data_IF_240409764211
#
_entry.id   IF_240409764211
#
_cell.length_a   1.000
_cell.length_b   1.000
_cell.length_c   1.000
_cell.angle_alpha   90.00
_cell.angle_beta   90.00
_cell.angle_gamma   90.00
#
_symmetry.space_group_name_H-M   'P 1'
#
loop_
_entity.id
_entity.type
_entity.pdbx_description
1 polymer ?
#
# COMPACT_ATOMS: atom_id res chain seq x y z
N UNK A 1 -8.94 9.38 24.16
CA UNK A 1 -7.80 8.10 23.57
C UNK A 1 -8.29 6.81 23.47
N UNK A 2 -9.51 6.58 23.06
CA UNK A 2 -9.42 5.05 22.42
C UNK A 2 -9.45 5.00 20.95
N UNK A 3 -9.85 6.44 20.99
CA UNK A 3 -10.16 6.78 19.06
C UNK A 3 -8.23 6.74 18.46
N UNK A 4 -7.84 7.13 19.51
CA UNK A 4 -6.26 7.67 19.13
C UNK A 4 -5.42 6.09 19.36
N UNK A 5 -5.31 5.67 19.97
CA UNK A 5 -5.30 4.10 20.31
C UNK A 5 -5.55 2.79 18.79
N UNK A 6 -6.78 3.09 18.42
CA UNK A 6 -7.05 2.38 16.96
C UNK A 6 -6.41 3.33 15.82
N UNK A 7 -6.44 4.46 16.11
CA UNK A 7 -5.86 5.12 14.86
C UNK A 7 -4.86 6.50 15.13
N UNK A 8 -3.84 6.04 14.77
CA UNK A 8 -2.55 7.00 15.49
C UNK A 8 -3.02 8.21 14.64
N UNK A 9 -3.33 8.23 13.22
CA UNK A 9 -3.57 9.06 12.48
C UNK A 9 -4.40 10.49 13.09
N UNK A 10 -5.64 10.25 14.09
CA UNK A 10 -6.11 10.81 14.74
C UNK A 10 -5.64 11.80 15.47
N UNK A 11 -4.82 11.73 15.82
CA UNK A 11 -2.94 12.80 16.72
C UNK A 11 -3.38 14.34 15.84
N UNK A 12 -2.95 13.42 14.54
CA UNK A 12 -2.93 14.30 13.20
C UNK A 12 -3.86 15.28 12.78
N UNK A 13 -5.55 15.09 13.39
CA UNK A 13 -6.16 15.87 12.83
C UNK A 13 -6.41 17.10 12.75
N UNK A 14 -5.62 18.47 13.18
CA UNK A 14 -5.53 19.48 13.36
C UNK A 14 -4.94 20.05 11.24
N UNK A 15 -3.82 19.31 11.72
CA UNK A 15 -2.85 19.57 10.37
C UNK A 15 -2.65 18.30 9.21
N UNK A 16 -3.72 17.16 9.05
CA UNK A 16 -3.60 16.33 8.01
C UNK A 16 -3.74 16.59 6.54
N UNK A 17 -4.98 17.58 6.72
CA UNK A 17 -5.52 18.28 5.30
C UNK A 17 -4.00 19.12 4.32
N UNK A 18 -3.14 19.57 5.37
CA UNK A 18 -2.20 20.47 4.99
C UNK A 18 -0.69 19.50 4.45
N UNK A 19 -0.88 18.22 5.26
CA UNK A 19 0.29 17.44 4.71
C UNK A 19 0.09 16.31 3.58
N UNK A 20 -0.94 17.37 2.36
CA UNK A 20 -1.00 16.59 0.90
C UNK A 20 -0.25 16.93 -0.18
N UNK A 21 0.77 15.85 -0.82
CA UNK A 21 1.81 16.35 -1.40
C UNK A 21 1.05 16.63 -2.86
N UNK A 22 1.64 17.19 -4.12
CA UNK A 22 1.65 16.98 -5.35
C UNK A 22 2.47 15.73 -6.02
N UNK A 23 2.28 15.52 -6.73
CA UNK A 23 3.21 14.32 -7.53
C UNK A 23 4.47 14.23 -7.12
N UNK A 24 5.18 15.45 -7.76
CA UNK A 24 6.30 16.31 -7.77
C UNK A 24 7.04 16.30 -6.25
N UNK A 25 5.87 16.66 -5.61
CA UNK A 25 6.50 16.96 -4.22
C UNK A 25 6.81 15.34 -3.07
N UNK A 26 5.82 14.27 -3.69
CA UNK A 26 5.99 13.62 -2.91
C UNK A 26 6.85 12.65 -3.67
N UNK A 27 7.61 12.62 -5.03
CA UNK A 27 8.76 12.28 -5.46
C UNK A 27 10.18 12.23 -5.05
N UNK A 28 9.94 14.09 -4.43
CA UNK A 28 10.80 14.63 -4.20
C UNK A 28 11.27 14.56 -2.61
N UNK A 29 10.26 13.85 -1.89
CA UNK A 29 10.64 13.59 -0.47
C UNK A 29 10.58 12.16 -0.46
N UNK A 30 9.90 11.48 -0.89
CA UNK A 30 10.16 10.06 -0.92
C UNK A 30 10.54 9.39 -1.53
N UNK A 31 11.22 9.60 -2.93
CA UNK A 31 12.25 8.98 -3.42
C UNK A 31 12.86 8.09 -3.42
N UNK A 32 14.14 8.50 -2.00
CA UNK A 32 15.01 7.64 -1.07
C UNK A 32 14.32 6.40 -1.20
N UNK A 33 12.87 6.54 -0.23
CA UNK A 33 12.22 5.32 0.30
C UNK A 33 12.00 4.52 -0.64
N UNK A 34 11.17 4.86 -1.52
CA UNK A 34 10.68 3.93 -2.76
C UNK A 34 11.51 3.35 -3.78
N UNK A 35 13.10 3.99 -3.81
CA UNK A 35 13.92 3.21 -4.34
C UNK A 35 14.75 2.08 -3.26
N UNK A 36 14.81 2.34 -1.76
CA UNK A 36 15.36 1.46 -1.19
C UNK A 36 14.83 0.56 -0.96
N UNK A 37 13.83 0.61 -0.92
CA UNK A 37 12.52 -0.72 -0.50
C UNK A 37 11.97 -1.36 -1.97
N UNK A 38 12.07 -1.01 -3.09
CA UNK A 38 11.46 -1.31 -4.04
C UNK A 38 12.07 -2.79 -4.27
N UNK A 39 11.36 -3.38 -4.84
CA UNK A 39 11.62 -5.22 -5.47
C UNK A 39 11.29 -5.23 -6.59
N UNK A 40 12.05 -6.37 -7.31
CA UNK A 40 12.02 -6.86 -8.55
C UNK A 40 10.58 -6.69 -9.36
N UNK A 41 9.16 -6.74 -8.71
CA UNK A 41 8.09 -6.45 -8.67
C UNK A 41 7.76 -4.90 -8.54
N UNK A 42 7.60 -4.88 -7.08
CA UNK A 42 7.11 -3.38 -6.74
C UNK A 42 8.21 -2.67 -7.37
N UNK A 43 8.42 -1.62 -8.12
CA UNK A 43 9.03 -0.60 -8.82
C UNK A 43 8.42 0.78 -7.53
N UNK A 44 9.71 1.92 -7.81
CA UNK A 44 9.62 2.75 -6.82
C UNK A 44 8.53 3.35 -7.42
N UNK A 45 8.14 3.51 -8.71
CA UNK A 45 7.52 4.12 -9.71
C UNK A 45 5.88 3.62 -8.96
N UNK A 46 5.70 2.42 -8.46
CA UNK A 46 4.49 1.93 -8.35
C UNK A 46 4.27 2.38 -6.48
N UNK A 47 5.54 2.37 -6.59
CA UNK A 47 5.44 2.45 -4.83
C UNK A 47 4.49 3.85 -4.71
N UNK A 48 4.94 4.97 -5.27
CA UNK A 48 4.70 6.24 -5.22
C UNK A 48 3.35 6.45 -5.88
N UNK A 49 2.89 5.38 -6.51
CA UNK A 49 1.85 5.45 -7.72
C UNK A 49 0.75 5.00 -6.78
N UNK A 50 0.64 4.79 -5.93
CA UNK A 50 0.01 3.83 -4.72
C UNK A 50 0.07 4.83 -3.56
N UNK A 51 1.00 5.32 -2.79
CA UNK A 51 0.78 6.63 -2.12
C UNK A 51 0.51 8.16 -2.41
N UNK A 52 0.36 7.91 -3.61
CA UNK A 52 -0.25 9.40 -4.15
C UNK A 52 -1.70 8.86 -4.25
N UNK A 53 -2.00 7.91 -5.09
CA UNK A 53 -3.54 7.29 -5.40
C UNK A 53 -4.57 7.45 -3.68
N UNK A 54 -3.71 7.07 -3.08
CA UNK A 54 -4.69 6.44 -1.61
C UNK A 54 -4.54 7.60 -0.75
N UNK A 55 -3.47 8.37 -0.89
CA UNK A 55 -3.02 9.24 0.16
C UNK A 55 -3.02 10.94 0.24
N UNK A 56 -2.75 10.79 -1.47
CA UNK A 56 -1.87 12.35 -2.31
C UNK A 56 -0.57 12.18 -1.34
N UNK A 57 0.41 11.36 -1.06
CA UNK A 57 1.38 11.71 -0.49
C UNK A 57 1.71 11.75 1.02
N UNK A 58 0.51 12.01 1.67
CA UNK A 58 -0.11 12.52 2.87
C UNK A 58 0.73 10.83 3.91
N UNK A 59 1.25 11.37 5.05
CA UNK A 59 1.71 10.02 5.76
C UNK A 59 0.83 9.63 7.20
N UNK A 60 -0.15 10.67 7.00
CA UNK A 60 -1.09 10.87 8.20
C UNK A 60 -2.37 11.10 7.46
N UNK A 61 -2.56 10.56 6.46
CA UNK A 61 -3.72 10.61 5.28
C UNK A 61 -5.00 10.04 6.32
N UNK A 62 -6.37 10.21 6.31
CA UNK A 62 -7.59 9.85 7.41
C UNK A 62 -8.31 9.30 6.35
N UNK A 63 -9.12 8.16 6.77
CA UNK A 63 -10.32 7.35 6.19
C UNK A 63 -11.77 8.18 6.86
N UNK A 64 -12.11 8.78 6.16
CA UNK A 64 -13.55 8.97 6.26
C UNK A 64 -14.33 8.55 7.35
N UNK A 65 -15.04 9.50 8.23
CA UNK A 65 -16.04 8.64 9.73
C UNK A 65 -17.42 8.57 8.70
N UNK A 66 -18.14 7.32 8.68
CA UNK A 66 -19.39 7.41 8.48
C UNK A 66 -20.21 7.08 10.15
N UNK A 67 -21.36 7.86 9.65
CA UNK A 67 -22.67 7.63 11.22
C UNK A 67 -23.40 6.28 10.56
N UNK A 68 -23.66 5.57 11.41
CA UNK A 68 -24.57 4.49 11.37
C UNK A 68 -25.32 4.34 12.34
N UNK A 69 -26.87 4.63 12.09
CA UNK A 69 -27.67 4.20 13.11
C UNK A 69 -27.67 2.73 13.49
N UNK A 70 -26.68 2.53 14.58
CA UNK A 70 -26.46 1.35 15.02
C UNK A 70 -27.33 1.29 16.21
N UNK A 71 -28.50 0.12 16.64
CA UNK A 71 -28.65 -0.11 18.14
C UNK A 71 -27.83 -0.13 19.07
N UNK A 72 -26.89 0.27 19.01
CA UNK A 72 -25.31 0.25 19.98
C UNK A 72 -24.98 1.79 20.11
N UNK A 73 -25.28 2.57 21.12
CA UNK A 73 -25.06 3.88 21.36
C UNK A 73 -23.43 3.98 21.16
N UNK A 74 -22.51 3.13 21.19
CA UNK A 74 -21.18 3.61 21.36
C UNK A 74 -20.87 3.25 19.91
N UNK A 75 -21.72 3.10 18.81
CA UNK A 75 -21.49 1.94 17.75
C UNK A 75 -21.74 3.91 16.52
N UNK A 76 -22.51 4.66 17.12
CA UNK A 76 -23.16 5.48 16.13
C UNK A 76 -22.24 5.94 15.14
N UNK A 77 -21.26 6.38 15.50
CA UNK A 77 -20.00 7.28 14.91
C UNK A 77 -18.38 6.07 14.38
N UNK A 78 -18.27 5.42 13.66
CA UNK A 78 -17.50 4.27 12.80
C UNK A 78 -16.67 5.07 11.85
N UNK A 79 -15.33 4.94 12.22
CA UNK A 79 -14.59 5.06 11.11
C UNK A 79 -15.46 3.83 9.85
N UNK A 80 -14.84 4.35 8.82
CA UNK A 80 -15.12 4.17 7.13
C UNK A 80 -14.58 2.52 7.13
N UNK A 81 -13.55 2.81 7.58
CA UNK A 81 -12.38 1.72 7.38
C UNK A 81 -10.99 1.81 8.56
N UNK A 82 -10.32 0.38 8.91
CA UNK A 82 -9.46 0.48 9.90
C UNK A 82 -8.31 1.40 8.92
N UNK A 83 -8.29 1.48 8.20
CA UNK A 83 -7.34 1.82 7.39
C UNK A 83 -6.05 3.81 7.10
N UNK A 84 -4.95 3.59 7.40
CA UNK A 84 -4.20 4.42 8.04
C UNK A 84 -2.98 4.94 6.85
N UNK A 85 -2.33 6.18 7.12
CA UNK A 85 -1.70 6.64 6.17
C UNK A 85 -1.14 6.84 4.70
N UNK A 86 -0.30 7.06 4.34
CA UNK A 86 0.05 7.37 2.27
C UNK A 86 -0.47 6.08 1.82
N UNK A 87 -0.43 5.03 2.30
CA UNK A 87 -1.11 3.38 2.05
C UNK A 87 -2.56 2.76 2.18
N UNK A 88 -3.15 3.88 3.25
CA UNK A 88 -4.08 3.57 3.62
C UNK A 88 -4.24 1.79 4.42
N UNK A 89 -3.44 1.67 4.57
CA UNK A 89 -2.66 0.33 5.23
C UNK A 89 -4.29 -0.38 6.10
N UNK A 90 -4.49 -1.18 6.27
CA UNK A 90 -5.73 -1.60 7.15
C UNK A 90 -4.70 -2.82 8.28
N UNK A 91 -6.01 -2.56 9.20
CA UNK A 91 -5.48 -3.25 10.55
C UNK A 91 -5.02 -4.90 10.34
N UNK A 92 -5.76 -5.59 9.29
CA UNK A 92 -5.39 -7.20 9.08
C UNK A 92 -3.96 -7.16 8.00
N UNK A 93 -4.27 -5.99 7.03
CA UNK A 93 -2.67 -6.08 6.25
C UNK A 93 -2.30 -5.80 7.11
N UNK A 94 -1.56 -4.79 7.99
CA UNK A 94 -0.58 -4.37 8.25
C UNK A 94 -0.16 -5.40 9.50
N UNK A 95 -1.17 -6.52 9.91
CA UNK A 95 -0.54 -7.59 10.96
C UNK A 95 0.04 -8.31 9.96
N UNK A 96 -0.35 -8.60 8.83
CA UNK A 96 0.38 -9.68 7.77
C UNK A 96 1.64 -9.00 7.30
N UNK A 97 1.98 -7.91 7.32
CA UNK A 97 2.73 -7.05 6.89
C UNK A 97 4.11 -7.02 7.54
N UNK A 98 3.87 -6.80 9.09
CA UNK A 98 4.67 -6.99 9.63
C UNK A 98 6.16 -7.87 9.95
N UNK A 99 5.56 -8.90 9.04
CA UNK A 99 6.20 -10.72 9.35
C UNK A 99 6.89 -10.59 7.89
N UNK A 100 7.23 -9.30 6.81
CA UNK A 100 8.05 -8.90 6.46
C UNK A 100 8.79 -8.11 6.06
N UNK A 101 10.27 -7.54 5.68
CA UNK A 101 10.81 -6.78 5.60
C UNK A 101 11.52 -6.57 4.05
N UNK A 102 12.17 -5.67 3.83
CA UNK A 102 13.27 -5.41 2.86
C UNK A 102 14.46 -5.76 2.53
N UNK A 103 15.27 -6.35 2.23
CA UNK A 103 17.01 -6.65 2.06
C UNK A 103 17.30 -6.84 0.62
N UNK A 104 18.20 -5.93 -0.02
CA UNK A 104 18.82 -5.76 -0.85
C UNK A 104 17.53 -5.89 -2.22
N UNK A 105 16.71 -5.16 -1.64
CA UNK A 105 15.66 -5.88 -3.22
C UNK A 105 14.48 -6.25 -2.98
N UNK A 106 15.21 -7.46 -2.29
CA UNK A 106 14.23 -8.86 -2.15
C UNK A 106 13.83 -8.80 -0.66
N UNK A 107 12.33 -9.54 -0.70
CA UNK A 107 11.71 -9.78 0.38
C UNK A 107 12.22 -11.04 1.44
N UNK A 108 12.24 -10.78 2.45
CA UNK A 108 12.80 -11.41 3.55
C UNK A 108 11.46 -11.72 4.86
N UNK A 109 11.64 -12.82 5.13
CA UNK A 109 10.44 -13.29 6.31
C UNK A 109 11.14 -13.79 7.50
N UNK A 110 9.92 -13.36 8.43
CA UNK A 110 10.42 -13.28 9.84
C UNK A 110 11.00 -14.10 10.61
N UNK A 111 11.55 -14.00 11.25
CA UNK A 111 13.03 -15.10 11.94
C UNK A 111 13.05 -14.64 13.27
N UNK A 112 14.09 -15.55 13.87
CA UNK A 112 14.31 -15.21 15.89
C UNK A 112 14.75 -14.07 15.87
N UNK A 113 14.39 -13.57 17.23
CA UNK A 113 14.83 -12.24 17.72
C UNK A 113 16.66 -11.91 17.86
N UNK A 114 16.60 -13.04 17.96
CA UNK A 114 18.10 -12.95 17.98
C UNK A 114 19.16 -12.89 16.92
N UNK A 115 18.22 -13.10 15.83
CA UNK A 115 18.97 -13.14 13.93
C UNK A 115 18.75 -11.42 13.75
N UNK A 116 19.86 -10.69 13.81
CA UNK A 116 19.86 -9.58 13.53
C UNK A 116 19.16 -9.23 11.93
N UNK A 117 19.40 -10.40 11.13
CA UNK A 117 18.64 -10.35 9.63
C UNK A 117 17.67 -10.47 9.78
N UNK A 118 16.83 -11.10 10.66
CA UNK A 118 15.39 -11.11 10.54
C UNK A 118 14.80 -9.70 10.39
N UNK A 119 12.91 -10.25 10.17
CA UNK A 119 12.51 -8.72 9.82
C UNK A 119 11.75 -8.54 11.40
N UNK A 120 12.14 -9.31 12.82
CA UNK A 120 11.35 -8.64 13.72
C UNK A 120 11.11 -7.30 14.23
N UNK A 121 11.71 -6.66 13.62
CA UNK A 121 12.22 -4.93 14.28
C UNK A 121 10.73 -4.80 13.22
N UNK A 122 10.08 -5.45 12.33
CA UNK A 122 9.01 -4.49 12.01
C UNK A 122 7.77 -4.67 12.76
N UNK A 123 7.56 -5.49 13.79
CA UNK A 123 6.93 -5.59 15.21
C UNK A 123 6.89 -4.18 15.91
N UNK A 124 7.74 -3.19 15.58
CA UNK A 124 7.96 -1.79 16.43
C UNK A 124 7.23 -1.16 15.19
N UNK A 125 6.76 -1.61 13.84
CA UNK A 125 6.45 -0.16 13.16
C UNK A 125 5.41 0.12 13.15
N UNK A 126 4.94 1.40 12.54
CA UNK A 126 3.40 2.23 12.40
C UNK A 126 3.74 2.31 10.90
N UNK A 127 2.34 2.79 10.83
CA UNK A 127 1.67 3.36 9.52
C UNK A 127 1.62 4.31 8.85
N UNK A 128 2.06 5.32 10.13
CA UNK A 128 2.39 6.78 9.26
C UNK A 128 3.55 7.29 9.40
N UNK A 129 4.29 6.05 9.64
CA UNK A 129 6.02 6.94 9.36
C UNK A 129 6.57 6.76 8.22
N UNK A 130 6.77 7.38 7.17
CA UNK A 130 7.14 6.89 5.73
C UNK A 130 7.93 5.62 5.59
N UNK A 131 8.51 5.77 6.25
CA UNK A 131 9.85 4.83 5.59
C UNK A 131 9.21 3.28 6.06
N UNK A 132 8.53 2.87 7.38
CA UNK A 132 7.90 2.37 7.84
C UNK A 132 6.52 1.59 6.80
N UNK A 133 5.98 2.25 6.48
CA UNK A 133 4.45 2.38 5.81
C UNK A 133 4.97 1.56 4.23
N UNK A 134 6.00 2.86 3.39
CA UNK A 134 6.95 2.24 2.37
C UNK A 134 6.96 0.68 2.18
N UNK A 135 8.13 0.44 3.09
CA UNK A 135 8.77 -1.21 3.42
C UNK A 135 7.30 -2.15 3.63
N UNK A 136 7.12 -1.91 4.61
CA UNK A 136 5.13 -2.68 4.84
C UNK A 136 4.91 -2.72 3.56
N UNK A 137 4.06 -2.24 2.70
CA UNK A 137 3.52 -2.16 1.75
C UNK A 137 4.26 -2.66 0.72
N UNK A 138 5.86 -2.54 0.37
CA UNK A 138 6.37 -3.56 -1.02
C UNK A 138 6.72 -4.37 -0.49
N UNK A 139 6.76 -4.65 1.07
CA UNK A 139 7.29 -6.38 0.84
C UNK A 139 5.85 -7.22 1.36
N UNK A 140 4.49 -6.49 1.33
CA UNK A 140 3.47 -7.30 2.01
C UNK A 140 3.32 -7.67 0.19
N UNK A 141 3.11 -6.90 -0.60
CA UNK A 141 2.66 -6.98 -1.65
C UNK A 141 3.02 -7.36 -2.76
N UNK A 142 4.78 -7.14 -2.52
CA UNK A 142 5.81 -8.59 -3.73
C UNK A 142 5.68 -9.97 -2.93
N UNK A 143 5.32 -10.25 -1.65
CA UNK A 143 5.01 -11.35 -0.96
C UNK A 143 3.45 -11.95 -1.27
N UNK A 144 2.40 -11.44 -1.66
CA UNK A 144 0.99 -11.58 -1.64
C UNK A 144 1.19 -12.08 -3.59
N UNK A 145 1.89 -11.38 -4.30
CA UNK A 145 1.68 -11.42 -5.56
C UNK A 145 2.46 -12.90 -6.20
N UNK A 146 3.47 -12.66 -5.10
CA UNK A 146 4.88 -14.11 -5.26
C UNK A 146 3.84 -15.83 -5.19
N UNK A 147 2.82 -15.37 -3.84
CA UNK A 147 2.23 -16.38 -3.70
C UNK A 147 0.74 -16.66 -4.34
N UNK A 148 0.47 -15.58 -4.89
CA UNK A 148 -0.99 -15.90 -5.80
C UNK A 148 -0.60 -16.62 -7.16
N UNK A 149 0.60 -16.25 -7.88
CA UNK A 149 0.80 -16.88 -9.04
C UNK A 149 1.24 -17.62 -8.75
N UNK A 150 2.11 -18.45 -7.72
CA UNK A 150 2.64 -19.39 -7.13
C UNK A 150 1.23 -20.43 -6.63
N UNK A 151 0.18 -20.18 -6.45
CA UNK A 151 -1.01 -21.29 -6.18
C UNK A 151 -1.79 -21.54 -7.40
N UNK A 152 -1.68 -20.63 -8.16
CA UNK A 152 -2.39 -21.26 -9.72
C UNK A 152 -1.70 -21.54 -10.67
N UNK A 153 -0.60 -21.61 -10.20
CA UNK A 153 0.76 -22.47 -11.00
C UNK A 153 1.05 -21.46 -12.10
N UNK A 154 1.23 -20.41 -12.24
CA UNK A 154 1.43 -18.96 -13.41
C UNK A 154 2.77 -19.17 -13.38
N UNK A 155 3.68 -19.71 -14.15
CA UNK A 155 4.94 -19.27 -14.67
C UNK A 155 5.54 -18.40 -15.27
N UNK A 156 4.56 -17.75 -16.43
CA UNK A 156 5.01 -16.56 -16.74
C UNK A 156 3.69 -15.74 -16.48
N UNK A 157 4.33 -14.38 -16.06
CA UNK A 157 3.26 -13.20 -16.05
C UNK A 157 4.25 -11.87 -16.47
N UNK A 158 4.09 -10.73 -17.24
CA UNK A 158 4.95 -9.99 -17.20
C UNK A 158 5.23 -8.89 -16.07
N UNK A 159 6.16 -8.02 -15.84
CA UNK A 159 5.91 -7.17 -15.58
C UNK A 159 5.01 -5.81 -14.54
N UNK A 160 4.51 -5.95 -15.84
CA UNK A 160 3.23 -4.80 -16.06
C UNK A 160 1.83 -5.52 -15.23
N UNK A 161 1.40 -7.01 -15.59
CA UNK A 161 0.44 -7.71 -15.33
C UNK A 161 0.48 -7.81 -13.39
N UNK A 162 1.87 -8.51 -12.94
CA UNK A 162 2.55 -8.41 -11.51
C UNK A 162 1.92 -7.23 -11.24
N UNK A 163 2.30 -6.04 -11.27
CA UNK A 163 1.80 -4.57 -10.93
C UNK A 163 0.83 -4.73 -11.16
N UNK A 164 0.26 -4.52 -11.95
CA UNK A 164 -1.67 -4.54 -11.67
C UNK A 164 -2.22 -5.46 -10.55
N UNK A 165 -1.64 -6.79 -10.74
CA UNK A 165 -2.26 -7.66 -9.84
C UNK A 165 -1.79 -7.53 -8.60
N UNK A 166 -0.36 -6.87 -8.10
CA UNK A 166 -0.31 -5.61 -6.59
C UNK A 166 -1.14 -4.62 -6.56
N UNK A 167 -1.79 -3.81 -7.58
CA UNK A 167 -2.97 -3.04 -6.78
C UNK A 167 -4.17 -3.50 -6.79
N UNK A 168 -4.60 -4.45 -7.32
CA UNK A 168 -5.64 -5.02 -7.03
C UNK A 168 -6.04 -6.08 -5.84
N UNK A 169 -4.94 -6.77 -5.28
CA UNK A 169 -4.32 -6.99 -4.25
C UNK A 169 -4.57 -6.15 -2.78
N UNK A 170 -3.38 -4.85 -3.46
CA UNK A 170 -3.75 -3.29 -2.53
C UNK A 170 -5.12 -3.00 -1.79
N UNK A 171 -6.08 -2.57 -3.25
CA UNK A 171 -7.54 -2.00 -3.08
C UNK A 171 -8.47 -3.16 -2.85
N UNK A 172 -8.69 -4.47 -3.12
CA UNK A 172 -9.16 -5.66 -2.82
C UNK A 172 -9.04 -6.51 -1.84
N UNK A 173 -7.54 -6.39 -1.45
CA UNK A 173 -7.01 -7.66 -1.13
C UNK A 173 -6.79 -9.26 -1.30
N UNK A 174 -6.10 -9.94 -0.84
CA UNK A 174 -5.31 -11.17 -1.37
C UNK A 174 -6.20 -12.61 -2.15
N UNK A 175 -7.35 -12.40 -1.74
CA UNK A 175 -8.47 -12.84 -2.39
C UNK A 175 -8.72 -12.48 -3.72
N UNK A 176 -9.29 -11.10 -4.04
CA UNK A 176 -9.33 -10.54 -5.11
C UNK A 176 -8.33 -11.18 -6.13
N UNK A 177 -7.28 -10.51 -5.42
CA UNK A 177 -6.05 -11.10 -6.07
C UNK A 177 -5.95 -12.61 -6.64
N UNK A 178 -6.20 -13.63 -6.07
CA UNK A 178 -6.50 -15.09 -6.62
C UNK A 178 -7.06 -15.14 -7.54
N UNK A 179 -8.76 -14.28 -7.29
CA UNK A 179 -9.53 -14.35 -8.71
C UNK A 179 -8.92 -13.81 -9.56
N UNK A 180 -8.36 -12.31 -9.85
CA UNK A 180 -8.05 -11.84 -10.50
C UNK A 180 -6.83 -12.76 -11.37
N UNK A 181 -5.98 -13.33 -10.73
CA UNK A 181 -5.04 -14.75 -11.17
C UNK A 181 -6.15 -15.92 -12.01
N UNK A 182 -7.01 -16.61 -11.26
CA UNK A 182 -7.64 -17.64 -11.90
C UNK A 182 -8.42 -17.16 -13.29
N UNK A 183 -8.97 -15.56 -13.29
CA UNK A 183 -9.17 -15.34 -14.74
C UNK A 183 -8.36 -14.78 -15.33
N UNK A 184 -7.17 -15.76 -15.54
CA UNK A 184 -6.28 -15.02 -16.59
C UNK A 184 -5.23 -14.03 -16.31
N UNK A 185 -5.64 -13.43 -15.45
CA UNK A 185 -5.09 -12.14 -15.00
C UNK A 185 -6.01 -11.03 -15.62
N UNK A 186 -7.14 -11.20 -15.57
CA UNK A 186 -8.34 -10.21 -16.06
C UNK A 186 -8.90 -9.74 -14.79
N UNK A 187 -9.28 -8.44 -14.75
CA UNK A 187 -10.68 -8.17 -13.61
C UNK A 187 -12.09 -8.71 -14.59
N UNK A 188 -12.59 -8.88 -13.53
CA UNK A 188 -13.91 -8.82 -13.86
C UNK A 188 -14.72 -7.52 -14.63
N UNK A 189 -15.53 -7.43 -15.13
CA UNK A 189 -16.30 -5.87 -15.56
C UNK A 189 -16.40 -5.00 -14.82
N UNK A 190 -18.02 -5.76 -13.49
CA UNK A 190 -18.19 -4.80 -12.30
C UNK A 190 -17.52 -4.77 -11.35
N UNK A 191 -16.30 -5.46 -11.32
CA UNK A 191 -15.89 -5.76 -9.79
C UNK A 191 -15.23 -4.47 -9.33
N UNK A 192 -16.01 -4.12 -7.97
CA UNK A 192 -15.65 -3.06 -7.32
C UNK A 192 -15.58 -3.59 -5.71
N UNK A 193 -14.79 -2.87 -4.79
CA UNK A 193 -14.01 -3.26 -3.60
C UNK A 193 -14.34 -2.13 -3.14
N UNK A 194 -15.06 -2.11 -1.51
CA UNK A 194 -15.93 -1.50 -0.95
C UNK A 194 -16.37 -0.20 -1.94
N UNK A 195 -16.25 0.93 -2.00
CA UNK A 195 -16.93 2.49 -2.59
C UNK A 195 -15.79 2.55 -4.14
N UNK A 196 -15.05 1.84 -4.38
CA UNK A 196 -14.34 1.72 -5.64
C UNK A 196 -14.56 0.43 -6.91
N UNK A 197 -14.17 1.20 -7.93
CA UNK A 197 -14.58 -0.02 -9.54
C UNK A 197 -12.89 -0.04 -9.25
N UNK A 198 -13.01 -1.53 -9.58
CA UNK A 198 -11.10 -1.93 -9.82
C UNK A 198 -10.49 -1.55 -10.67
N UNK A 199 -11.29 -1.73 -11.83
CA UNK A 199 -10.44 -1.44 -12.89
C UNK A 199 -10.16 0.22 -13.30
N UNK A 200 -11.23 0.90 -12.42
CA UNK A 200 -10.85 2.71 -12.74
C UNK A 200 -9.55 2.72 -11.69
N UNK A 201 -9.74 2.35 -10.67
CA UNK A 201 -8.69 2.26 -9.71
C UNK A 201 -7.22 2.13 -9.92
N UNK A 202 -6.98 0.66 -11.03
CA UNK A 202 -5.87 0.06 -11.39
C UNK A 202 -5.79 1.22 -12.62
N UNK A 203 -6.62 1.67 -13.48
CA UNK A 203 -5.78 2.64 -14.39
C UNK A 203 -5.64 3.69 -13.76
N UNK A 204 -6.10 4.35 -12.48
CA UNK A 204 -4.88 5.39 -12.03
C UNK A 204 -4.10 5.40 -11.46
N UNK A 205 -4.12 4.17 -10.75
CA UNK A 205 -2.78 3.53 -10.41
C UNK A 205 -1.36 3.66 -11.64
N UNK A 206 -1.97 2.92 -12.74
CA UNK A 206 -0.87 2.63 -13.84
C UNK A 206 -0.68 4.47 -14.56
N UNK A 207 -1.87 5.37 -14.68
CA UNK A 207 -1.53 6.67 -14.97
C UNK A 207 -0.57 7.51 -14.36
N UNK A 208 -0.87 7.46 -13.08
CA UNK A 208 0.03 7.88 -11.67
C UNK A 208 1.49 7.20 -11.90
N UNK A 209 1.88 5.78 -12.08
CA UNK A 209 2.96 5.59 -12.12
C UNK A 209 3.77 5.71 -13.44
N UNK A 210 2.95 6.26 -14.38
CA UNK A 210 3.73 6.94 -15.80
C UNK A 210 4.49 8.11 -15.43
N UNK A 211 3.44 8.90 -14.53
CA UNK A 211 3.81 9.95 -14.26
C UNK A 211 5.34 10.42 -13.26
N UNK A 212 5.22 9.30 -12.33
CA UNK A 212 6.41 9.03 -11.43
C UNK A 212 7.67 8.58 -12.41
N UNK A 213 7.17 7.93 -13.48
CA UNK A 213 8.45 7.44 -14.28
C UNK A 213 9.15 8.78 -15.07
N UNK A 214 8.17 9.61 -15.34
CA UNK A 214 9.07 10.69 -16.04
C UNK A 214 9.69 11.96 -15.57
N UNK A 215 8.95 12.13 -13.72
CA UNK A 215 9.90 12.75 -13.09
C UNK A 215 11.26 12.36 -12.70
N UNK A 216 10.96 10.94 -12.37
CA UNK A 216 12.54 10.06 -12.46
C UNK A 216 13.49 10.23 -13.59
N UNK A 217 12.91 10.54 -14.55
CA UNK A 217 13.61 10.48 -15.66
C UNK A 217 14.47 12.01 -16.04
N UNK A 218 13.45 13.01 -15.54
CA UNK A 218 13.53 14.39 -15.74
C UNK A 218 14.86 14.40 -14.60
N UNK A 219 14.82 14.31 -13.26
CA UNK A 219 16.06 14.03 -12.39
C UNK A 219 17.41 13.56 -12.57
N UNK A 220 17.14 12.10 -13.45
CA UNK A 220 18.81 11.90 -13.79
C UNK A 220 19.13 13.00 -14.97
N UNK A 221 18.28 13.44 -15.49
CA UNK A 221 19.25 14.48 -16.27
C UNK A 221 19.40 15.44 -16.20
N UNK A 222 18.93 16.26 -14.68
CA UNK A 222 19.79 17.06 -14.00
C UNK A 222 21.13 16.92 -13.07
N UNK A 223 21.18 15.65 -12.99
CA UNK A 223 22.32 15.40 -11.71
C UNK A 223 23.40 15.34 -12.96
#
# INVERSE_FOLDING_TARGET
MYQVVRKPSELFFPVSGTLNKTPTETWREYSPLFLKYSTKVISPELLAALAQVEGSGNPVARTYWRWSLSQRPFDVYRPASSSVGMYQITDGTFADARRYCIRDHAVVEDGPWNDWKSCWFNRLYTRVVPSHAVELTSAYLDRSVASALLRHQVKFATLERKQELAAVIHLCGAGAGDAYVRRGLRLAEDQRCGDHEARVYVARVSGMKRVFASLKLSRSLSE
#
